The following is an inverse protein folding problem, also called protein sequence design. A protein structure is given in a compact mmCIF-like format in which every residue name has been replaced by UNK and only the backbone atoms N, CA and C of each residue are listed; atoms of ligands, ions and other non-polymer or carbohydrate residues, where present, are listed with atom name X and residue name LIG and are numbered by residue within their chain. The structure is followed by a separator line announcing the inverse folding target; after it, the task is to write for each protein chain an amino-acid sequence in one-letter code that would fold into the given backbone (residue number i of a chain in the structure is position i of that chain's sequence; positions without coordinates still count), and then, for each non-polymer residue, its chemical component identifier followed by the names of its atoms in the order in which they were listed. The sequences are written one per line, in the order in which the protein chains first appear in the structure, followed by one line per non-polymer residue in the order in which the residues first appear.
data_IF_099448195245
#
_entry.id   IF_099448195245
#
_cell.length_a   1.000
_cell.length_b   1.000
_cell.length_c   1.000
_cell.angle_alpha   90.00
_cell.angle_beta   90.00
_cell.angle_gamma   90.00
#
_symmetry.space_group_name_H-M   'P 1'
#
loop_
_entity.id
_entity.type
_entity.pdbx_description
1 polymer ?
#
# COMPACT_ATOMS: atom_id res chain seq x y z
N UNK A 1 -12.78 -2.94 -9.80
CA UNK A 1 -13.41 -1.61 -8.61
C UNK A 1 -12.05 -1.15 -8.11
N UNK A 2 -11.02 -1.88 -7.57
CA UNK A 2 -10.11 -1.32 -6.44
C UNK A 2 -8.98 -0.28 -7.06
N UNK A 3 -8.50 -0.93 -8.25
CA UNK A 3 -7.77 0.02 -9.17
C UNK A 3 -8.66 1.36 -9.94
N UNK A 4 -9.79 0.85 -9.90
CA UNK A 4 -10.28 2.55 -10.20
C UNK A 4 -10.82 3.44 -9.42
N UNK A 5 -11.12 2.88 -8.08
CA UNK A 5 -10.62 3.66 -6.69
C UNK A 5 -9.31 4.09 -6.45
N UNK A 6 -8.02 3.52 -6.75
CA UNK A 6 -6.92 3.68 -6.25
C UNK A 6 -6.69 4.96 -7.90
N UNK A 7 -6.75 5.13 -8.80
CA UNK A 7 -7.10 5.90 -10.09
C UNK A 7 -7.51 7.17 -9.77
N UNK A 8 -8.68 7.35 -8.68
CA UNK A 8 -9.12 8.35 -8.45
C UNK A 8 -8.56 8.98 -7.40
N UNK A 9 -8.21 7.79 -6.48
CA UNK A 9 -7.71 8.65 -5.14
C UNK A 9 -6.02 9.37 -5.88
N UNK A 10 -5.37 8.71 -7.09
CA UNK A 10 -3.92 9.33 -7.38
C UNK A 10 -4.57 10.47 -8.02
N UNK A 11 -5.53 10.71 -8.89
CA UNK A 11 -5.75 11.65 -9.64
C UNK A 11 -6.14 13.62 -8.50
N UNK A 12 -6.69 13.29 -7.15
CA UNK A 12 -7.17 13.83 -6.05
C UNK A 12 -5.98 14.40 -5.02
N UNK A 13 -4.55 13.52 -6.01
CA UNK A 13 -3.52 14.10 -5.41
C UNK A 13 -2.40 14.50 -6.63
N UNK A 14 -2.83 14.67 -8.00
CA UNK A 14 -1.79 15.25 -9.41
C UNK A 14 -0.69 13.83 -8.75
N UNK A 15 -1.31 12.57 -8.47
CA UNK A 15 0.48 11.67 -8.94
C UNK A 15 -0.22 10.70 -10.27
N UNK A 16 0.81 10.82 -11.07
CA UNK A 16 0.76 9.74 -11.89
C UNK A 16 0.75 8.72 -11.37
N UNK A 17 -0.02 7.39 -12.32
CA UNK A 17 -0.19 6.37 -12.23
C UNK A 17 0.29 5.67 -12.90
N UNK A 18 0.73 4.68 -13.06
CA UNK A 18 1.20 2.75 -13.76
C UNK A 18 0.85 2.07 -13.26
N UNK A 19 0.67 1.26 -14.09
CA UNK A 19 -0.63 -0.63 -13.61
C UNK A 19 0.66 -1.41 -14.53
N UNK A 20 0.89 -2.35 -13.51
CA UNK A 20 1.83 -3.73 -14.46
C UNK A 20 1.39 -4.47 -14.20
N UNK A 21 1.31 -5.53 -14.75
CA UNK A 21 0.96 -6.94 -14.79
C UNK A 21 1.99 -8.05 -14.93
N UNK A 22 2.42 -8.67 -13.67
CA UNK A 22 3.93 -8.99 -13.84
C UNK A 22 3.63 -10.63 -14.35
N UNK A 23 2.29 -11.17 -14.32
CA UNK A 23 2.22 -12.32 -14.68
C UNK A 23 0.57 -12.20 -15.34
N UNK A 24 -0.22 -11.90 -14.72
CA UNK A 24 -1.86 -11.99 -15.23
C UNK A 24 -2.44 -10.82 -15.59
N UNK A 25 -3.63 -10.11 -16.03
CA UNK A 25 -4.08 -9.26 -16.17
C UNK A 25 -5.06 -9.33 -14.71
N UNK A 26 -5.51 -10.42 -14.06
CA UNK A 26 -6.24 -10.08 -13.28
C UNK A 26 -5.72 -9.63 -11.51
N UNK A 27 -4.06 -9.68 -11.75
CA UNK A 27 -3.64 -9.12 -10.64
C UNK A 27 -2.67 -7.88 -10.56
N UNK A 28 -3.24 -6.93 -11.34
CA UNK A 28 -2.07 -5.80 -11.37
C UNK A 28 -1.20 -5.13 -10.14
N UNK A 29 -0.47 -4.42 -10.78
CA UNK A 29 0.48 -3.68 -9.49
C UNK A 29 0.01 -2.06 -9.78
N UNK A 30 -0.50 -1.30 -8.94
CA UNK A 30 -1.14 -0.19 -8.96
C UNK A 30 0.55 0.99 -8.51
N UNK A 31 1.58 1.33 -9.19
CA UNK A 31 2.08 2.51 -9.06
C UNK A 31 1.88 4.40 -8.94
N UNK A 32 1.68 4.56 -8.00
CA UNK A 32 1.54 6.39 -7.93
C UNK A 32 2.90 6.93 -7.50
N UNK A 33 3.06 8.09 -8.47
CA UNK A 33 4.22 8.32 -7.82
C UNK A 33 4.12 10.07 -7.37
N UNK A 34 4.98 10.25 -6.25
CA UNK A 34 4.70 11.87 -6.07
C UNK A 34 6.92 12.19 -6.38
N UNK A 35 6.87 12.84 -7.08
CA UNK A 35 7.68 13.28 -7.59
C UNK A 35 8.63 14.07 -6.93
N UNK A 36 9.94 13.52 -6.55
CA UNK A 36 10.79 14.61 -5.84
C UNK A 36 11.45 15.48 -6.30
N UNK A 37 11.96 16.69 -5.66
CA UNK A 37 12.62 17.85 -6.31
C UNK A 37 14.24 17.13 -6.77
N UNK A 38 14.63 16.11 -6.31
CA UNK A 38 16.32 15.55 -6.65
C UNK A 38 16.85 13.92 -7.23
N UNK A 39 16.01 13.85 -8.89
CA UNK A 39 16.01 12.57 -9.35
C UNK A 39 17.22 11.50 -9.07
N UNK A 40 18.60 12.38 -8.34
CA UNK A 40 19.82 11.82 -8.42
C UNK A 40 19.60 10.56 -7.14
N UNK A 41 18.60 10.80 -6.57
CA UNK A 41 18.32 10.08 -5.17
C UNK A 41 17.48 9.33 -5.46
N UNK A 42 18.14 8.16 -4.49
CA UNK A 42 16.86 6.64 -4.38
C UNK A 42 15.54 7.30 -4.15
N UNK A 43 14.12 6.33 -4.50
CA UNK A 43 13.44 6.29 -4.09
C UNK A 43 12.74 5.70 -2.89
N UNK A 44 11.57 6.22 -2.12
CA UNK A 44 10.86 5.50 -1.37
C UNK A 44 9.66 5.28 -1.87
N UNK A 45 9.90 3.49 -1.34
CA UNK A 45 8.17 3.06 -1.57
C UNK A 45 7.66 2.95 -0.42
N UNK A 46 6.38 3.14 -0.64
CA UNK A 46 5.26 2.98 0.24
C UNK A 46 4.57 1.95 -0.07
N UNK A 47 4.59 0.40 0.12
CA UNK A 47 4.04 -0.59 0.11
C UNK A 47 3.17 -1.35 0.42
N UNK A 48 1.98 -1.65 -0.12
CA UNK A 48 0.52 -2.09 0.47
C UNK A 48 -0.07 -3.20 -0.44
N UNK A 49 -0.34 -4.30 -0.17
CA UNK A 49 -1.71 -5.11 -0.38
C UNK A 49 -2.92 -4.75 -0.70
N UNK A 50 -3.79 -5.21 -1.49
CA UNK A 50 -5.25 -4.82 -1.77
C UNK A 50 -5.99 -5.89 -1.55
N UNK A 51 -5.48 -7.14 -2.05
CA UNK A 51 -6.28 -8.31 -1.56
C UNK A 51 -6.66 -8.30 0.21
N UNK A 52 -7.24 -9.72 0.52
CA UNK A 52 -7.60 -9.66 2.03
C UNK A 52 -8.37 -11.18 2.20
N UNK A 53 -7.41 -12.33 3.27
CA UNK A 53 -8.17 -13.48 3.25
C UNK A 53 -9.74 -13.15 3.03
N UNK A 54 -10.40 -14.37 2.90
CA UNK A 54 -11.34 -15.14 3.16
C UNK A 54 -12.70 -14.55 4.28
N UNK A 55 -13.31 -15.05 4.69
CA UNK A 55 -14.57 -14.95 5.61
C UNK A 55 -15.33 -15.56 5.77
N UNK A 56 -16.01 -16.30 7.14
CA UNK A 56 -17.16 -16.97 7.57
C UNK A 56 -17.89 -15.62 8.08
N UNK A 57 -18.86 -15.04 6.87
CA UNK A 57 -19.55 -13.83 7.36
C UNK A 57 -20.49 -14.13 8.82
N UNK A 58 -20.84 -15.71 8.85
CA UNK A 58 -21.88 -15.94 10.01
C UNK A 58 -21.76 -15.51 11.46
N UNK A 59 -20.13 -15.50 11.40
CA UNK A 59 -19.37 -15.45 12.65
C UNK A 59 -18.72 -13.64 12.91
N UNK A 60 -19.15 -12.88 11.80
CA UNK A 60 -19.20 -11.36 12.22
C UNK A 60 -20.25 -10.89 12.79
N UNK A 61 -20.27 -10.00 13.74
CA UNK A 61 -20.91 -9.31 14.16
C UNK A 61 -21.45 -8.21 13.44
N UNK A 62 -20.72 -7.72 12.73
CA UNK A 62 -21.04 -6.26 11.39
C UNK A 62 -20.51 -7.41 10.34
N UNK A 63 -21.19 -6.76 9.03
CA UNK A 63 -21.00 -6.94 7.84
C UNK A 63 -19.38 -6.28 7.56
N UNK A 64 -18.79 -7.85 7.13
CA UNK A 64 -17.22 -8.03 6.68
C UNK A 64 -17.12 -7.11 6.21
N UNK A 65 -17.68 -6.64 4.84
CA UNK A 65 -17.29 -5.54 3.80
C UNK A 65 -18.28 -4.07 3.81
N UNK A 66 -18.83 -4.39 5.04
CA UNK A 66 -19.63 -3.29 5.16
C UNK A 66 -18.66 -2.09 5.92
N UNK A 67 -17.79 -1.84 6.26
CA UNK A 67 -16.94 -1.07 7.31
C UNK A 67 -17.80 0.08 8.19
N UNK A 68 -18.54 -0.57 8.91
CA UNK A 68 -19.36 -0.21 9.75
C UNK A 68 -18.55 0.07 11.02
N UNK A 69 -18.90 1.42 11.41
CA UNK A 69 -18.34 2.32 13.10
C UNK A 69 -19.15 2.06 14.05
N UNK A 70 -18.96 1.50 15.14
CA UNK A 70 -19.61 1.19 15.68
C UNK A 70 -19.82 2.59 16.66
N UNK A 71 -20.26 2.52 18.10
CA UNK A 71 -20.69 3.74 19.42
C UNK A 71 -19.28 4.25 19.81
N UNK A 72 -18.37 2.94 20.18
CA UNK A 72 -16.93 3.27 20.60
C UNK A 72 -16.10 3.25 19.55
N UNK A 73 -16.48 3.78 17.88
CA UNK A 73 -15.79 4.62 17.18
C UNK A 73 -14.73 3.88 16.89
N UNK A 74 -15.74 2.11 16.53
CA UNK A 74 -13.89 0.92 15.81
C UNK A 74 -14.80 0.78 14.72
N UNK A 75 -13.91 0.67 13.81
CA UNK A 75 -14.23 0.19 12.27
C UNK A 75 -14.09 -1.46 11.87
N UNK A 76 -15.33 -2.05 11.93
CA UNK A 76 -15.61 -3.67 11.50
C UNK A 76 -15.49 -3.68 9.93
N UNK A 77 -13.98 -4.62 9.22
CA UNK A 77 -13.94 -4.78 7.79
C UNK A 77 -12.66 -5.28 8.08
N UNK A 78 -13.37 -6.64 7.02
CA UNK A 78 -12.54 -7.55 6.53
C UNK A 78 -10.83 -6.55 5.65
N UNK A 79 -10.01 -6.18 6.45
CA UNK A 79 -9.22 -5.51 5.70
C UNK A 79 -9.15 -4.32 6.62
N UNK A 80 -9.51 -4.07 7.63
CA UNK A 80 -9.21 -2.89 8.76
C UNK A 80 -8.14 -2.89 9.27
N UNK A 81 -7.23 -3.90 9.65
CA UNK A 81 -5.93 -4.08 10.27
C UNK A 81 -4.79 -4.43 9.04
N UNK A 82 -5.18 -5.62 8.57
CA UNK A 82 -4.25 -5.84 7.41
C UNK A 82 -4.91 -5.97 5.70
N UNK A 83 -4.31 -5.25 4.91
CA UNK A 83 -3.28 -3.61 5.43
C UNK A 83 -3.79 -2.48 4.64
N UNK A 84 -5.23 -2.51 4.70
CA UNK A 84 -5.74 -1.77 3.73
C UNK A 84 -5.97 0.01 4.66
N UNK A 85 -6.17 -0.10 6.36
CA UNK A 85 -5.68 1.07 6.88
C UNK A 85 -3.96 1.72 6.23
N UNK A 86 -3.19 0.80 6.26
CA UNK A 86 -2.14 1.20 5.92
C UNK A 86 -1.73 2.20 4.87
N UNK A 87 -2.11 1.10 3.78
CA UNK A 87 -2.20 1.88 2.37
C UNK A 87 -2.85 3.58 2.48
N UNK A 88 -4.35 3.51 2.95
CA UNK A 88 -5.10 4.74 3.22
C UNK A 88 -4.05 5.78 4.11
N UNK A 89 -3.81 5.28 5.06
CA UNK A 89 -3.02 6.00 6.29
C UNK A 89 -1.93 7.22 5.27
N UNK A 90 -1.05 6.23 4.37
CA UNK A 90 0.35 6.90 3.03
C UNK A 90 -0.79 7.84 2.36
N UNK A 91 -1.96 7.75 1.54
CA UNK A 91 -2.45 8.54 1.14
C UNK A 91 -3.11 9.82 1.89
N UNK A 92 -3.37 9.46 3.19
CA UNK A 92 -3.94 10.65 3.92
C UNK A 92 -2.80 11.41 4.28
N UNK A 93 -1.66 11.24 4.31
CA UNK A 93 -0.40 11.58 5.25
C UNK A 93 0.09 12.22 3.74
N UNK A 94 0.66 12.10 2.43
CA UNK A 94 0.37 12.82 1.05
C UNK A 94 -0.38 13.39 1.04
N UNK A 95 -1.71 13.48 1.18
CA UNK A 95 -2.63 14.42 0.64
C UNK A 95 -2.46 15.73 1.63
N UNK A 96 -2.40 15.57 3.05
CA UNK A 96 -2.12 16.27 3.94
C UNK A 96 -1.02 17.20 3.94
N UNK A 97 0.38 16.68 3.48
CA UNK A 97 1.72 17.15 3.40
C UNK A 97 2.01 17.72 2.20
N UNK A 98 1.25 17.27 0.96
CA UNK A 98 1.11 18.28 -0.23
C UNK A 98 -0.38 19.77 0.19
N UNK A 99 -1.15 19.28 1.03
CA UNK A 99 -1.70 20.76 1.15
C UNK A 99 -1.06 21.37 1.77
N UNK A 100 0.12 21.17 2.59
CA UNK A 100 0.85 22.10 2.91
C UNK A 100 2.27 22.68 2.48
N UNK A 101 1.89 22.20 1.01
CA UNK A 101 2.83 22.89 0.46
C UNK A 101 4.34 22.12 0.52
N UNK A 102 4.25 20.90 1.33
CA UNK A 102 6.09 20.21 1.16
C UNK A 102 6.18 19.47 0.18
N UNK A 103 7.28 19.83 -0.20
CA UNK A 103 8.42 19.44 -1.17
C UNK A 103 9.56 17.98 -0.57
N UNK A 104 9.43 17.04 -1.41
CA UNK A 104 10.46 15.83 -1.12
C UNK A 104 11.76 16.51 -1.72
N UNK A 105 12.56 15.68 -1.23
CA UNK A 105 13.72 15.67 -2.29
C UNK A 105 13.84 14.48 -2.92
N UNK A 106 13.64 12.88 -2.82
CA UNK A 106 13.24 12.03 -3.01
C UNK A 106 11.51 11.95 -3.75
N UNK A 107 11.98 11.37 -4.47
CA UNK A 107 10.81 10.69 -4.98
C UNK A 107 10.26 9.65 -4.45
N UNK A 108 8.34 9.83 -4.02
CA UNK A 108 7.80 8.58 -3.62
C UNK A 108 6.84 7.61 -4.06
N UNK A 109 7.20 6.79 -4.14
CA UNK A 109 6.54 5.33 -5.28
C UNK A 109 5.11 5.24 -4.01
N UNK A 110 4.37 4.89 -4.05
CA UNK A 110 2.67 4.30 -3.55
C UNK A 110 2.60 3.16 -4.34
N UNK A 111 2.88 1.58 -3.84
CA UNK A 111 2.47 0.71 -4.22
C UNK A 111 1.17 -0.08 -3.77
N UNK A 112 0.00 -0.51 -4.99
CA UNK A 112 -0.72 -1.07 -4.34
C UNK A 112 -0.98 -2.65 -4.70
N UNK A 113 -0.17 -3.55 -4.22
CA UNK A 113 0.20 -4.97 -5.21
C UNK A 113 -0.89 -6.17 -4.71
N UNK A 114 -1.61 -7.10 -6.07
CA UNK A 114 -2.00 -8.30 -5.62
C UNK A 114 -0.97 -9.65 -5.32
N UNK A 115 -2.17 -9.98 -4.65
CA UNK A 115 -1.79 -11.75 -4.09
C UNK A 115 -0.87 -11.66 -3.29
N UNK A 116 -0.74 -10.81 -2.43
CA UNK A 116 -0.22 -11.36 -1.28
C UNK A 116 -0.20 -12.11 0.19
N UNK A 117 -1.56 -12.28 -0.09
CA UNK A 117 -2.42 -13.37 1.04
C UNK A 117 -1.95 -14.48 0.33
N UNK A 118 -2.24 -15.12 -0.69
CA UNK A 118 -1.88 -16.13 -1.63
C UNK A 118 -0.28 -16.26 -1.73
N UNK A 119 0.50 -15.72 -0.94
CA UNK A 119 2.18 -15.61 -1.12
C UNK A 119 2.67 -14.55 -2.42
N UNK A 120 2.11 -14.25 -3.10
CA UNK A 120 2.36 -13.17 -3.96
C UNK A 120 3.57 -13.64 -4.93
N UNK A 121 3.26 -14.88 -5.83
CA UNK A 121 3.53 -15.39 -6.32
C UNK A 121 2.86 -14.82 -7.62
N UNK A 122 2.04 -14.10 -8.32
CA UNK A 122 1.41 -13.46 -9.24
C UNK A 122 1.39 -11.86 -8.53
N UNK A 123 2.05 -11.68 -7.69
CA UNK A 123 1.98 -10.08 -7.36
C UNK A 123 3.72 -9.36 -7.41
N UNK A 124 3.61 -9.38 -5.85
CA UNK A 124 5.47 -8.56 -5.47
C UNK A 124 6.33 -9.21 -6.05
N UNK A 125 6.47 -11.04 -6.07
CA UNK A 125 7.72 -11.50 -6.31
C UNK A 125 8.05 -11.50 -7.62
N UNK A 126 7.51 -11.84 -8.33
CA UNK A 126 7.48 -11.65 -10.15
C UNK A 126 7.79 -10.12 -10.71
N UNK A 127 6.91 -8.92 -9.72
CA UNK A 127 7.19 -8.06 -10.22
C UNK A 127 8.99 -6.99 -9.97
N UNK A 128 9.25 -7.49 -8.57
CA UNK A 128 10.92 -7.02 -8.47
C UNK A 128 11.65 -7.25 -8.93
N UNK A 129 11.99 -8.78 -9.54
CA UNK A 129 12.49 -8.63 -10.98
C UNK A 129 12.57 -8.44 -12.21
N UNK A 130 11.27 -7.57 -12.45
CA UNK A 130 10.91 -6.90 -13.86
C UNK A 130 11.99 -5.53 -13.87
N UNK A 131 12.21 -5.11 -15.49
CA UNK A 131 12.86 -3.64 -15.61
C UNK A 131 11.89 -2.47 -15.20
N UNK A 132 10.78 -2.69 -15.15
CA UNK A 132 10.12 -1.93 -14.38
C UNK A 132 9.80 -1.46 -13.13
N UNK A 133 9.96 -2.58 -12.30
CA UNK A 133 10.72 -2.02 -10.67
C UNK A 133 11.93 -1.79 -11.04
N UNK A 134 12.89 -1.94 -11.40
CA UNK A 134 14.51 -1.79 -11.40
C UNK A 134 14.20 -0.06 -11.85
N UNK A 135 13.54 0.04 -12.82
CA UNK A 135 13.38 1.71 -13.01
C UNK A 135 12.98 2.39 -11.89
N UNK A 136 12.53 2.08 -11.04
CA UNK A 136 11.42 2.84 -9.35
C UNK A 136 12.96 3.45 -8.73
N UNK A 137 14.05 2.78 -9.13
CA UNK A 137 15.38 3.34 -8.10
C UNK A 137 14.71 3.16 -6.55
N UNK A 138 14.35 1.84 -6.13
CA UNK A 138 13.94 2.08 -4.98
C UNK A 138 15.30 1.92 -3.82
N UNK A 139 15.33 2.91 -2.85
CA UNK A 139 16.62 2.89 -2.22
C UNK A 139 15.73 2.15 -0.32
N UNK A 140 14.68 2.31 -0.33
CA UNK A 140 13.87 2.12 1.15
C UNK A 140 12.69 1.83 1.04
N UNK A 141 12.16 0.65 1.34
CA UNK A 141 10.54 0.75 1.49
C UNK A 141 9.99 0.45 3.18
N UNK A 142 9.01 0.76 2.81
CA UNK A 142 7.62 0.59 4.25
C UNK A 142 6.87 -1.02 3.71
N UNK A 143 5.99 -0.95 4.44
CA UNK A 143 5.48 -2.71 4.27
C UNK A 143 4.15 -2.51 5.54
N UNK A 144 3.67 -3.66 5.81
CA UNK A 144 2.65 -3.66 6.93
C UNK A 144 3.91 -3.67 8.16
N UNK A 145 3.34 -3.88 9.65
CA UNK A 145 3.57 -4.21 10.45
C UNK A 145 2.33 -5.35 11.04
N UNK A 146 2.44 -5.56 12.25
CA UNK A 146 1.38 -6.21 12.76
C UNK A 146 0.11 -5.16 14.16
N UNK A 147 -0.86 -5.60 13.99
CA UNK A 147 -1.51 -4.97 15.25
C UNK A 147 -0.60 -5.00 16.69
N UNK A 148 -0.81 -3.99 17.48
CA UNK A 148 -0.55 -4.14 18.85
C UNK A 148 -1.11 -4.37 19.93
N UNK A 149 -1.72 -5.04 20.77
CA UNK A 149 -2.20 -5.21 22.40
C UNK A 149 -2.28 -3.87 23.07
N UNK A 150 -1.07 -3.58 23.11
CA UNK A 150 -0.30 -2.80 23.59
C UNK A 150 -0.31 -0.95 23.61
N UNK A 151 0.45 -0.10 24.22
CA UNK A 151 0.96 1.10 23.86
C UNK A 151 2.34 1.12 22.72
N UNK A 152 2.76 -0.08 22.35
CA UNK A 152 3.95 -0.49 21.83
C UNK A 152 4.15 -0.58 20.51
N UNK A 153 4.36 -0.06 19.46
CA UNK A 153 4.67 -0.46 17.90
C UNK A 153 5.46 -0.92 17.83
N UNK A 154 5.36 -2.25 17.29
CA UNK A 154 6.10 -3.40 16.19
C UNK A 154 6.27 -2.78 15.01
N UNK A 155 8.02 -3.24 15.15
CA UNK A 155 8.30 -2.81 13.43
C UNK A 155 9.23 -3.57 13.34
N UNK A 156 9.18 -4.46 12.73
CA UNK A 156 9.83 -5.79 11.61
C UNK A 156 11.20 -4.92 11.18
N UNK A 157 12.21 -5.13 11.42
CA UNK A 157 13.22 -4.48 11.30
C UNK A 157 14.02 -5.73 10.03
N UNK A 158 14.89 -5.23 9.47
CA UNK A 158 16.03 -5.77 8.14
C UNK A 158 16.98 -5.03 8.26
N UNK A 159 18.11 -5.62 8.75
CA UNK A 159 19.43 -4.76 7.52
C UNK A 159 20.00 -6.49 6.89
N UNK A 160 20.97 -5.59 6.39
CA UNK A 160 22.29 -6.34 5.39
C UNK A 160 21.41 -7.32 4.40
N UNK A 161 21.46 -8.49 4.65
CA UNK A 161 20.98 -9.51 4.08
C UNK A 161 19.58 -9.86 4.86
N UNK A 162 18.18 -10.75 4.18
CA UNK A 162 17.50 -11.12 5.17
C UNK A 162 18.08 -12.33 5.59
N UNK A 163 17.88 -12.91 6.86
CA UNK A 163 18.07 -14.03 7.48
C UNK A 163 17.60 -15.61 6.58
#
# INVERSE_FOLDING_TARGET
PCVAFLKKQAAALDMPVRLFYPVNEDNPIVVMTLTGTDPSLPCILLNSHMDVVPVFAENWKHKPFGAEMDEEGKIYARGAQDMKCVGMQYLGALRALKKKGVQFRRTIHVTFVADEEMGGGRGMRPFVETADFKELKIGFSLVEGLASPTEEFPVFYAERSVW
#
